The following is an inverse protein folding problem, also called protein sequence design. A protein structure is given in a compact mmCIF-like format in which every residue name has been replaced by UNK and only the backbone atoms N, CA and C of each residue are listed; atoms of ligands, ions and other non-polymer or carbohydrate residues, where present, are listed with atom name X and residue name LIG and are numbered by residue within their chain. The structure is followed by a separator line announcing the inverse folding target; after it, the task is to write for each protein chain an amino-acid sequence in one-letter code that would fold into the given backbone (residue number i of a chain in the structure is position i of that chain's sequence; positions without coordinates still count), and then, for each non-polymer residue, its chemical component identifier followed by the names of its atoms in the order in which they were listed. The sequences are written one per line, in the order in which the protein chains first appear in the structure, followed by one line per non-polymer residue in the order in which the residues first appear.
data_IF_121320445702
#
_entry.id   IF_121320445702
#
_cell.length_a   1.000
_cell.length_b   1.000
_cell.length_c   1.000
_cell.angle_alpha   90.00
_cell.angle_beta   90.00
_cell.angle_gamma   90.00
#
_symmetry.space_group_name_H-M   'P 1'
#
loop_
_entity.id
_entity.type
_entity.pdbx_description
1 polymer ?
#
# COMPACT_ATOMS: atom_id res chain seq x y z
N UNK A 1 19.99 -62.76 -6.02
CA UNK A 1 18.51 -62.86 -6.47
C UNK A 1 18.35 -61.81 -7.26
N UNK A 2 18.69 -61.38 -8.53
CA UNK A 2 18.29 -60.22 -9.29
C UNK A 2 17.33 -60.37 -9.78
N UNK A 3 16.19 -59.61 -9.61
CA UNK A 3 14.84 -59.46 -11.52
C UNK A 3 15.44 -57.68 -12.11
N UNK A 4 15.63 -57.65 -13.40
CA UNK A 4 15.41 -56.70 -13.84
C UNK A 4 14.28 -56.56 -14.56
N UNK A 5 14.15 -55.29 -14.10
CA UNK A 5 12.44 -54.89 -15.61
C UNK A 5 12.88 -53.90 -16.47
N UNK A 6 12.92 -54.44 -17.42
CA UNK A 6 12.98 -53.32 -18.68
C UNK A 6 11.94 -52.36 -18.79
N UNK A 7 12.03 -51.48 -19.57
CA UNK A 7 10.44 -50.40 -19.86
C UNK A 7 10.17 -50.47 -21.29
N UNK A 8 8.72 -50.81 -21.08
CA UNK A 8 8.53 -51.07 -22.80
C UNK A 8 7.90 -49.76 -23.70
N UNK A 9 8.51 -49.64 -24.56
CA UNK A 9 8.28 -48.76 -25.59
C UNK A 9 6.87 -48.62 -26.02
N UNK A 10 6.19 -47.47 -26.50
CA UNK A 10 5.02 -47.23 -26.96
C UNK A 10 5.09 -46.50 -28.34
N UNK A 11 4.27 -47.19 -29.29
CA UNK A 11 4.41 -46.82 -30.30
C UNK A 11 3.63 -45.20 -30.51
N UNK A 12 4.07 -44.52 -31.56
CA UNK A 12 3.29 -43.27 -32.27
C UNK A 12 3.09 -43.43 -33.54
N UNK A 13 1.36 -43.48 -33.59
CA UNK A 13 0.75 -43.23 -34.78
C UNK A 13 0.36 -41.82 -35.64
N UNK A 14 1.33 -41.36 -37.05
CA UNK A 14 0.32 -40.61 -37.46
C UNK A 14 -0.46 -40.79 -38.28
N UNK A 15 -1.46 -40.30 -38.32
CA UNK A 15 -2.75 -40.07 -39.31
C UNK A 15 -3.03 -38.52 -40.27
N UNK A 16 -2.02 -39.12 -41.29
CA UNK A 16 -2.29 -37.81 -42.36
C UNK A 16 -3.95 -37.47 -42.63
N UNK A 17 -4.53 -36.67 -42.58
CA UNK A 17 -5.69 -36.12 -42.99
C UNK A 17 -5.55 -34.74 -44.17
N UNK A 18 -5.85 -34.99 -45.27
CA UNK A 18 -6.32 -33.98 -46.58
C UNK A 18 -7.53 -33.24 -46.07
N UNK A 19 -7.15 -31.66 -46.02
CA UNK A 19 -8.29 -31.07 -46.08
C UNK A 19 -8.06 -30.27 -47.53
N UNK A 20 -9.63 -30.02 -48.19
CA UNK A 20 -9.46 -29.36 -49.68
C UNK A 20 -9.81 -28.14 -49.06
N UNK A 21 -9.29 -26.95 -49.90
CA UNK A 21 -9.70 -25.65 -49.85
C UNK A 21 -11.15 -25.56 -50.64
N UNK A 22 -12.28 -24.87 -50.02
CA UNK A 22 -13.45 -24.62 -50.75
C UNK A 22 -12.82 -22.58 -50.55
N UNK A 23 -13.23 -22.19 -51.87
CA UNK A 23 -12.98 -20.59 -51.68
C UNK A 23 -14.65 -20.19 -51.79
N UNK A 24 -15.04 -19.53 -50.69
CA UNK A 24 -16.42 -18.77 -50.66
C UNK A 24 -16.45 -17.29 -50.65
N UNK A 25 -16.50 -16.79 -52.06
CA UNK A 25 -16.15 -15.38 -51.99
C UNK A 25 -17.30 -14.91 -51.24
N UNK A 26 -17.47 -13.73 -50.17
CA UNK A 26 -18.21 -13.22 -49.25
C UNK A 26 -18.34 -11.89 -49.72
N UNK A 27 -19.17 -10.54 -50.23
CA UNK A 27 -19.42 -9.71 -50.37
C UNK A 27 -19.38 -8.84 -48.84
N UNK A 28 -18.23 -7.73 -49.07
CA UNK A 28 -18.63 -6.61 -47.46
C UNK A 28 -19.14 -5.92 -47.82
N UNK A 29 -20.45 -6.36 -46.89
CA UNK A 29 -21.84 -5.24 -46.19
C UNK A 29 -20.70 -4.21 -45.40
N UNK A 30 -20.66 -3.23 -45.91
CA UNK A 30 -20.06 -1.71 -44.58
C UNK A 30 -21.42 -1.76 -43.66
N UNK A 31 -21.43 -2.38 -42.32
CA UNK A 31 -21.35 -2.25 -41.21
C UNK A 31 -21.11 -1.06 -40.67
N UNK A 32 -22.11 -0.06 -40.48
CA UNK A 32 -21.84 1.18 -39.82
C UNK A 32 -21.29 0.92 -38.18
N UNK A 33 -20.30 1.25 -37.83
CA UNK A 33 -20.34 1.35 -36.85
C UNK A 33 -21.18 1.96 -36.02
N UNK A 34 -21.60 1.53 -34.80
CA UNK A 34 -22.37 1.83 -34.25
C UNK A 34 -21.53 3.11 -33.10
N UNK A 35 -21.96 3.74 -32.35
CA UNK A 35 -20.34 5.13 -31.34
C UNK A 35 -21.22 4.19 -30.52
N UNK A 36 -19.40 3.86 -30.93
CA UNK A 36 -19.07 2.86 -29.05
C UNK A 36 -19.47 3.51 -27.73
N UNK A 37 -19.92 2.78 -27.24
CA UNK A 37 -20.41 2.76 -25.96
C UNK A 37 -18.82 2.79 -25.29
N UNK A 38 -18.74 4.87 -25.12
CA UNK A 38 -17.39 5.08 -23.69
C UNK A 38 -17.65 4.15 -22.82
N UNK A 39 -16.67 3.29 -22.50
CA UNK A 39 -16.76 2.70 -21.02
C UNK A 39 -17.00 3.59 -19.90
N UNK A 40 -17.90 3.50 -19.18
CA UNK A 40 -17.67 4.45 -18.38
C UNK A 40 -16.94 5.16 -18.15
N UNK A 41 -16.31 6.31 -18.08
CA UNK A 41 -14.84 7.38 -17.62
C UNK A 41 -14.76 6.51 -15.96
N UNK A 42 -13.45 5.81 -15.91
CA UNK A 42 -13.53 5.34 -14.81
C UNK A 42 -13.53 6.26 -13.62
N UNK A 43 -15.23 6.54 -12.81
CA UNK A 43 -15.19 7.96 -12.16
C UNK A 43 -14.16 6.92 -10.78
N UNK A 44 -13.30 7.87 -10.29
CA UNK A 44 -12.87 7.59 -9.15
C UNK A 44 -12.36 6.81 -8.21
N UNK A 45 -11.91 5.47 -8.51
CA UNK A 45 -11.74 4.58 -7.90
C UNK A 45 -10.19 4.51 -8.25
N UNK A 46 -9.16 4.91 -7.14
CA UNK A 46 -8.20 5.01 -7.10
C UNK A 46 -7.53 3.94 -6.16
N UNK A 47 -6.75 2.66 -6.71
CA UNK A 47 -5.84 1.71 -6.50
C UNK A 47 -5.08 2.36 -5.22
N UNK A 48 -4.96 1.40 -4.29
CA UNK A 48 -4.11 1.95 -2.49
C UNK A 48 -3.37 1.17 -2.52
N UNK A 49 -1.71 1.40 -2.14
CA UNK A 49 -0.79 0.94 -0.97
C UNK A 49 -0.56 1.23 -0.54
N UNK A 50 -0.30 1.11 0.88
CA UNK A 50 -0.01 1.06 2.10
C UNK A 50 1.62 0.85 2.38
N UNK A 51 2.63 1.58 2.66
CA UNK A 51 3.48 1.40 3.19
C UNK A 51 3.90 1.78 5.01
N UNK A 52 4.11 0.67 5.34
CA UNK A 52 4.32 1.27 6.69
C UNK A 52 5.77 0.39 6.80
N UNK A 53 6.34 1.73 7.81
CA UNK A 53 8.03 1.50 8.04
C UNK A 53 7.81 1.71 9.77
N UNK A 54 8.08 0.66 10.41
CA UNK A 54 7.97 0.65 12.14
C UNK A 54 9.05 1.12 12.28
N UNK A 55 8.79 1.60 13.62
CA UNK A 55 9.70 2.97 14.31
C UNK A 55 10.32 3.69 13.33
N UNK A 56 9.50 4.07 12.57
CA UNK A 56 10.81 5.41 11.24
C UNK A 56 10.06 6.39 11.92
N UNK A 57 11.31 7.40 12.39
CA UNK A 57 10.31 9.13 12.56
C UNK A 57 10.94 10.00 11.45
N UNK A 58 10.06 10.66 10.90
CA UNK A 58 10.19 11.91 9.57
C UNK A 58 11.21 12.72 9.62
N UNK A 59 11.59 13.13 10.56
CA UNK A 59 13.18 13.82 10.80
C UNK A 59 14.29 13.14 10.46
N UNK A 60 14.08 11.93 11.29
CA UNK A 60 15.47 10.99 10.80
C UNK A 60 15.10 10.48 9.15
N UNK A 61 13.77 10.67 8.32
CA UNK A 61 14.00 10.04 7.49
C UNK A 61 14.12 11.49 6.25
N UNK A 62 13.97 13.10 6.71
CA UNK A 62 14.49 14.23 6.65
C UNK A 62 16.40 14.50 6.25
N UNK A 63 16.88 13.43 7.39
CA UNK A 63 18.23 13.69 7.43
C UNK A 63 19.07 12.77 6.72
N UNK A 64 18.59 11.72 6.25
CA UNK A 64 18.95 10.41 5.73
C UNK A 64 19.39 10.62 4.40
N UNK A 65 20.14 9.74 3.58
CA UNK A 65 20.14 9.74 2.40
C UNK A 65 18.91 8.91 1.53
N UNK A 66 18.17 9.02 1.81
CA UNK A 66 16.27 8.83 1.59
C UNK A 66 15.67 9.37 0.38
N UNK A 67 16.47 9.48 -1.07
CA UNK A 67 15.90 10.04 -2.04
C UNK A 67 14.36 9.23 -2.63
N UNK A 68 13.84 8.00 -2.52
CA UNK A 68 12.43 7.66 -2.55
C UNK A 68 11.13 8.23 -1.64
N UNK A 69 11.84 8.23 -0.35
CA UNK A 69 10.89 8.94 1.01
C UNK A 69 10.94 10.77 -0.19
N UNK A 70 12.04 11.26 0.00
CA UNK A 70 12.15 12.81 -0.27
C UNK A 70 11.33 13.36 -1.51
N UNK A 71 11.20 12.04 -2.67
CA UNK A 71 10.73 12.12 -3.44
C UNK A 71 8.99 11.84 -3.50
N UNK A 72 8.73 11.19 -2.44
CA UNK A 72 7.46 11.24 -2.33
C UNK A 72 6.41 12.64 -1.56
N UNK A 73 7.41 12.63 -0.95
CA UNK A 73 7.25 13.72 0.14
C UNK A 73 6.93 15.43 -0.90
N UNK A 74 8.06 15.35 -1.71
CA UNK A 74 7.88 16.48 -2.92
C UNK A 74 6.85 16.07 -3.49
N UNK A 75 6.06 15.26 -4.08
CA UNK A 75 5.16 14.82 -5.19
C UNK A 75 4.02 14.35 -4.62
N UNK A 76 4.03 14.72 -3.32
CA UNK A 76 3.06 14.38 -2.44
C UNK A 76 2.20 15.73 -1.30
N UNK A 77 1.72 15.48 -0.49
CA UNK A 77 0.99 16.05 1.11
C UNK A 77 1.82 14.98 2.01
N UNK A 78 2.22 15.66 2.95
CA UNK A 78 3.10 14.76 4.07
C UNK A 78 2.77 15.62 5.38
N UNK A 79 3.12 14.95 6.53
CA UNK A 79 2.97 15.68 7.79
C UNK A 79 3.42 14.93 9.08
N UNK A 80 3.95 15.60 9.75
CA UNK A 80 4.54 14.90 11.35
C UNK A 80 3.40 14.47 11.88
N UNK A 81 2.92 13.40 12.62
CA UNK A 81 1.30 13.07 13.36
C UNK A 81 2.49 13.18 14.94
N UNK A 82 1.89 12.45 15.98
CA UNK A 82 1.67 11.97 17.09
C UNK A 82 0.55 11.07 17.72
N UNK A 83 0.78 9.74 18.53
CA UNK A 83 0.55 8.96 18.93
C UNK A 83 0.25 9.34 20.44
N UNK A 84 0.83 10.49 20.77
CA UNK A 84 0.76 10.03 22.45
C UNK A 84 -0.45 10.43 22.99
N UNK A 85 -0.55 9.96 23.97
CA UNK A 85 -2.06 9.47 24.41
C UNK A 85 -1.97 8.18 24.34
N UNK A 86 -1.88 7.56 23.41
CA UNK A 86 -2.35 5.85 22.94
C UNK A 86 -0.67 5.23 23.03
N UNK A 87 -1.31 3.84 23.33
CA UNK A 87 -0.06 3.24 23.15
C UNK A 87 1.04 3.19 22.34
N UNK A 88 2.19 3.75 22.29
CA UNK A 88 3.30 3.43 21.35
C UNK A 88 3.97 2.40 21.08
N UNK A 89 2.69 1.73 20.93
CA UNK A 89 3.82 -0.43 20.48
C UNK A 89 2.77 -0.62 18.89
N UNK A 90 3.86 -1.61 18.28
CA UNK A 90 3.09 -2.02 16.87
C UNK A 90 2.02 -2.81 17.06
N UNK A 91 1.21 -3.00 18.11
CA UNK A 91 0.20 -4.21 17.56
C UNK A 91 -1.19 -3.08 17.78
N UNK A 92 -0.85 -2.01 18.89
CA UNK A 92 -2.24 -1.26 19.09
C UNK A 92 -1.81 -0.18 18.02
N UNK A 93 -0.53 0.15 17.54
CA UNK A 93 -0.60 1.40 16.73
C UNK A 93 -1.17 1.01 14.96
N UNK A 94 -0.71 -0.32 14.68
CA UNK A 94 -0.87 -0.64 13.38
C UNK A 94 -2.35 -1.42 13.07
N UNK A 95 -3.05 -1.68 14.54
CA UNK A 95 -4.60 -1.88 15.16
C UNK A 95 -5.46 -0.33 14.43
N UNK A 96 -4.69 0.27 14.73
CA UNK A 96 -5.13 1.91 14.23
C UNK A 96 -5.05 2.28 13.14
N UNK A 97 -3.84 1.91 12.55
CA UNK A 97 -4.00 2.20 10.93
C UNK A 97 -5.02 1.42 10.13
N UNK A 98 -5.14 -0.01 10.58
CA UNK A 98 -5.91 -0.51 9.69
C UNK A 98 -7.17 -0.81 9.95
N UNK A 99 -7.45 -0.27 11.17
CA UNK A 99 -8.97 -0.39 11.40
C UNK A 99 -9.75 1.15 11.63
N UNK A 100 -8.97 1.99 11.74
CA UNK A 100 -9.39 3.64 11.33
C UNK A 100 -9.79 4.21 12.74
N UNK A 101 -9.79 3.13 13.82
CA UNK A 101 -9.98 3.50 15.14
C UNK A 101 -8.81 3.49 16.45
N UNK A 102 -9.26 3.75 17.47
CA UNK A 102 -7.97 4.42 18.57
C UNK A 102 -8.19 2.93 19.19
N UNK A 103 -6.63 2.65 20.09
CA UNK A 103 -6.72 1.38 20.92
C UNK A 103 -8.24 1.03 21.93
N UNK A 104 -8.58 2.37 22.11
CA UNK A 104 -10.21 2.54 23.13
C UNK A 104 -11.42 1.90 22.67
N UNK A 105 -11.70 1.75 21.02
CA UNK A 105 -12.38 1.35 20.72
C UNK A 105 -12.17 -0.73 19.76
N UNK A 106 -10.91 -0.45 19.42
CA UNK A 106 -10.22 -1.97 18.79
C UNK A 106 -9.64 -2.47 19.95
N UNK A 107 -9.83 -2.20 21.12
CA UNK A 107 -9.45 -3.01 22.19
C UNK A 107 -7.62 -3.79 21.96
N UNK A 108 -6.74 -3.66 21.47
CA UNK A 108 -5.44 -3.85 21.20
C UNK A 108 -4.94 -2.93 22.19
N UNK A 109 -3.53 -3.23 22.86
CA UNK A 109 -3.34 -2.88 23.69
C UNK A 109 -1.53 -2.77 23.97
N UNK A 110 -1.21 -4.12 23.24
CA UNK A 110 -0.01 -4.52 23.61
C UNK A 110 0.21 -5.65 22.01
N UNK A 111 1.27 -5.93 22.21
CA UNK A 111 1.76 -6.97 20.76
C UNK A 111 0.99 -8.53 21.00
N UNK A 112 0.12 -9.01 21.92
CA UNK A 112 -0.74 -10.23 22.04
C UNK A 112 -1.89 -10.19 21.13
N UNK A 113 -2.52 -9.06 21.27
CA UNK A 113 -3.68 -8.89 20.56
C UNK A 113 -4.60 -9.19 21.27
N UNK A 114 -5.04 -9.37 22.68
CA UNK A 114 -5.84 -10.13 23.55
C UNK A 114 -6.55 -9.30 23.84
N UNK A 115 -8.09 -9.30 23.97
CA UNK A 115 -8.95 -8.17 23.88
C UNK A 115 -9.59 -7.80 22.69
N UNK A 116 -8.89 -8.05 21.24
CA UNK A 116 -9.26 -7.05 20.01
C UNK A 116 -10.64 -7.43 19.53
N UNK A 117 -10.92 -6.19 19.62
CA UNK A 117 -12.65 -6.03 19.17
C UNK A 117 -12.53 -5.76 17.65
N UNK A 118 -12.00 -6.51 16.45
CA UNK A 118 -11.96 -6.81 15.36
C UNK A 118 -13.32 -6.79 14.66
N UNK A 119 -14.49 -7.83 15.52
CA UNK A 119 -15.39 -7.89 15.06
C UNK A 119 -16.73 -6.69 15.07
N UNK A 120 -16.12 -5.55 16.22
CA UNK A 120 -17.13 -4.15 15.76
C UNK A 120 -16.36 -3.14 15.25
N UNK A 121 -14.87 -3.53 15.21
CA UNK A 121 -14.31 -2.60 14.31
C UNK A 121 -13.24 -3.55 13.60
N UNK A 122 -13.86 -3.87 12.64
CA UNK A 122 -12.32 -4.48 11.80
C UNK A 122 -11.78 -3.82 10.86
N UNK A 123 -10.99 -4.23 10.24
CA UNK A 123 -9.96 -4.24 9.26
C UNK A 123 -10.37 -3.35 8.12
N UNK A 124 -9.72 -2.30 7.44
CA UNK A 124 -9.68 -1.94 6.00
C UNK A 124 -10.05 -3.15 5.09
N UNK A 125 -9.44 -4.30 5.32
CA UNK A 125 -9.57 -5.45 4.43
C UNK A 125 -10.97 -5.95 4.56
N UNK A 126 -11.44 -5.96 5.76
CA UNK A 126 -12.67 -6.90 6.38
C UNK A 126 -13.45 -5.88 5.65
N UNK A 127 -13.62 -4.87 5.72
CA UNK A 127 -14.48 -3.74 5.04
C UNK A 127 -14.71 -3.76 3.73
N UNK A 128 -13.62 -3.98 3.17
CA UNK A 128 -13.57 -3.63 1.83
C UNK A 128 -13.83 -5.13 0.88
N UNK A 129 -13.47 -6.12 1.83
CA UNK A 129 -14.22 -7.39 1.06
C UNK A 129 -15.23 -7.87 1.42
N UNK A 130 -16.29 -7.12 2.38
CA UNK A 130 -17.89 -7.07 2.44
C UNK A 130 -18.42 -6.23 1.56
N UNK A 131 -17.94 -4.75 1.16
CA UNK A 131 -18.29 -3.88 0.42
C UNK A 131 -18.35 -4.64 -0.92
N UNK A 132 -17.26 -5.03 -0.90
CA UNK A 132 -16.60 -5.33 -2.41
C UNK A 132 -15.73 -6.64 -2.40
N UNK A 133 -16.47 -7.96 -2.75
CA UNK A 133 -15.78 -8.81 -2.94
C UNK A 133 -14.99 -9.16 -4.30
N UNK A 134 -15.57 -8.57 -4.95
CA UNK A 134 -14.51 -8.74 -6.35
C UNK A 134 -13.16 -7.88 -6.40
N UNK A 135 -12.81 -6.90 -5.52
CA UNK A 135 -11.77 -6.10 -5.26
C UNK A 135 -11.02 -6.94 -4.66
N UNK A 136 -9.66 -7.06 -5.36
CA UNK A 136 -8.68 -7.64 -4.50
C UNK A 136 -7.62 -7.22 -3.30
N UNK A 137 -7.49 -7.74 -1.88
CA UNK A 137 -6.45 -7.13 -1.10
C UNK A 137 -5.41 -8.29 -1.30
N UNK A 138 -4.55 -7.77 -0.39
CA UNK A 138 -3.14 -8.17 0.53
C UNK A 138 -2.56 -7.47 1.39
N UNK A 139 -2.50 -8.27 2.45
CA UNK A 139 -1.60 -7.80 3.12
C UNK A 139 -0.07 -8.65 3.26
N UNK A 140 1.11 -8.50 3.12
CA UNK A 140 2.35 -8.64 2.48
C UNK A 140 3.32 -8.37 4.08
N UNK A 141 3.97 -8.53 4.83
CA UNK A 141 4.61 -7.95 5.81
C UNK A 141 5.55 -8.72 6.28
N UNK A 142 6.83 -8.19 6.74
CA UNK A 142 7.80 -8.50 7.67
C UNK A 142 7.21 -9.17 9.02
N UNK A 143 6.98 -8.12 9.62
CA UNK A 143 6.20 -9.02 10.93
C UNK A 143 4.62 -9.30 10.87
N UNK A 144 4.56 -10.60 11.68
CA UNK A 144 3.45 -11.44 11.75
C UNK A 144 2.56 -10.63 12.48
N UNK A 145 2.06 -9.49 12.84
CA UNK A 145 1.14 -8.72 13.66
C UNK A 145 -0.17 -8.63 12.76
N UNK A 146 0.68 -8.06 11.64
CA UNK A 146 -0.10 -7.43 10.47
C UNK A 146 -0.73 -9.04 9.90
N UNK A 147 -0.49 -10.13 9.74
CA UNK A 147 -1.15 -10.93 9.17
C UNK A 147 -2.40 -11.03 10.73
N UNK A 148 -2.17 -10.94 11.72
CA UNK A 148 -3.32 -11.06 12.76
C UNK A 148 -4.21 -10.44 12.53
N UNK A 149 -3.85 -9.22 11.84
CA UNK A 149 -5.20 -8.11 12.09
C UNK A 149 -6.24 -8.20 10.53
N UNK A 150 -4.91 -8.34 9.66
CA UNK A 150 -5.70 -8.78 8.28
C UNK A 150 -6.28 -10.06 8.14
N UNK A 151 -5.89 -10.91 8.84
CA UNK A 151 -6.90 -12.35 8.94
C UNK A 151 -8.10 -12.56 10.09
N UNK A 152 -8.38 -11.30 10.38
CA UNK A 152 -8.78 -11.05 11.84
C UNK A 152 -10.50 -11.41 11.76
N UNK A 153 -10.59 -10.89 10.14
CA UNK A 153 -12.45 -11.04 10.01
C UNK A 153 -12.77 -11.94 9.27
N UNK A 154 -14.33 -11.66 9.00
CA UNK A 154 -14.98 -12.41 7.57
C UNK A 154 -15.48 -11.87 7.31
N UNK A 155 -15.54 -11.87 5.53
CA UNK A 155 -14.15 -12.01 5.01
C UNK A 155 -13.08 -11.38 5.50
N UNK A 156 -11.60 -11.80 5.50
CA UNK A 156 -10.29 -11.63 5.70
C UNK A 156 -9.64 -11.37 4.23
N UNK A 157 -8.72 -10.51 4.45
CA UNK A 157 -8.06 -10.05 3.01
C UNK A 157 -7.91 -11.20 2.59
N UNK A 158 -7.71 -10.91 0.86
CA UNK A 158 -7.26 -11.93 -0.42
C UNK A 158 -5.85 -12.82 0.24
N UNK A 159 -5.20 -12.46 0.11
CA UNK A 159 -3.67 -12.54 0.40
C UNK A 159 -3.54 -12.24 1.65
N UNK A 160 -2.50 -13.60 2.28
CA UNK A 160 -1.78 -12.37 4.25
C UNK A 160 -0.75 -13.47 4.33
N UNK A 161 0.04 -12.67 3.78
CA UNK A 161 1.64 -13.70 4.14
C UNK A 161 2.54 -12.53 4.54
N UNK A 162 2.87 -13.42 5.93
CA UNK A 162 4.04 -13.02 6.53
C UNK A 162 5.48 -13.57 5.77
N UNK A 163 6.18 -12.51 5.55
CA UNK A 163 7.78 -13.39 5.07
C UNK A 163 8.27 -14.14 6.04
N UNK A 164 8.83 -15.28 5.58
CA UNK A 164 9.74 -15.89 6.14
C UNK A 164 11.17 -15.39 6.51
N UNK A 165 11.98 -15.25 7.98
CA UNK A 165 12.99 -14.74 8.15
C UNK A 165 14.32 -15.30 7.10
N UNK A 166 15.01 -14.25 6.55
CA UNK A 166 15.75 -13.84 5.85
C UNK A 166 17.31 -14.33 6.09
N UNK A 167 17.90 -14.48 7.45
CA UNK A 167 18.77 -14.12 8.17
C UNK A 167 19.47 -12.86 8.60
N UNK A 168 18.35 -11.62 8.22
CA UNK A 168 18.70 -10.48 8.70
C UNK A 168 17.34 -9.42 8.54
N UNK A 169 16.69 -7.89 9.51
CA UNK A 169 16.15 -7.83 9.27
C UNK A 169 16.03 -6.96 7.65
N UNK A 170 16.56 -6.40 6.99
CA UNK A 170 16.97 -5.90 5.74
C UNK A 170 17.08 -6.99 4.60
N UNK A 171 17.44 -8.79 4.97
CA UNK A 171 16.89 -9.56 3.80
C UNK A 171 15.39 -9.53 3.61
N UNK A 172 15.20 -9.51 4.97
CA UNK A 172 13.72 -9.69 5.11
C UNK A 172 13.18 -8.79 4.39
N UNK A 173 13.03 -7.86 4.72
CA UNK A 173 12.30 -6.46 4.23
C UNK A 173 12.55 -6.52 2.95
N UNK A 174 13.35 -6.77 2.17
CA UNK A 174 14.04 -6.79 0.58
C UNK A 174 12.68 -8.23 0.26
N UNK A 175 12.75 -8.77 0.62
CA UNK A 175 11.78 -10.45 0.10
C UNK A 175 10.49 -9.96 0.48
N UNK A 176 9.79 -9.09 1.18
CA UNK A 176 8.81 -8.37 1.44
C UNK A 176 8.58 -7.55 0.60
N UNK A 177 9.68 -6.71 -0.16
CA UNK A 177 9.30 -5.49 -0.88
C UNK A 177 8.94 -6.51 -2.67
N UNK A 178 10.13 -6.99 -2.60
CA UNK A 178 9.97 -8.10 -3.72
C UNK A 178 8.52 -8.95 -4.13
N UNK A 179 8.11 -9.41 -2.89
CA UNK A 179 6.64 -10.16 -2.92
C UNK A 179 5.45 -9.04 -3.08
N UNK A 180 5.82 -8.02 -2.34
CA UNK A 180 4.77 -6.84 -2.86
C UNK A 180 4.63 -6.12 -4.36
N UNK A 181 5.71 -6.17 -4.75
CA UNK A 181 6.23 -5.80 -6.04
C UNK A 181 5.73 -6.82 -7.08
N UNK A 182 5.94 -8.14 -7.04
CA UNK A 182 5.09 -9.26 -7.91
C UNK A 182 3.85 -9.03 -8.19
N UNK A 183 3.04 -8.65 -6.27
CA UNK A 183 2.00 -8.78 -6.47
C UNK A 183 1.09 -7.49 -7.25
N UNK A 184 1.66 -6.80 -7.22
CA UNK A 184 1.43 -5.23 -7.65
C UNK A 184 1.47 -5.46 -9.05
N UNK A 185 2.75 -6.15 -10.23
CA UNK A 185 2.80 -6.48 -11.31
C UNK A 185 2.02 -7.54 -11.97
N UNK A 186 1.77 -8.33 -10.99
CA UNK A 186 1.12 -9.48 -11.15
C UNK A 186 -0.91 -9.63 -11.77
N UNK A 187 -1.23 -8.96 -10.21
CA UNK A 187 -2.45 -9.11 -10.20
C UNK A 187 -3.04 -7.93 -9.70
N UNK A 188 -2.46 -6.62 -9.79
CA UNK A 188 -2.34 -5.32 -9.44
C UNK A 188 -4.30 -5.42 -8.65
N UNK A 189 -3.68 -5.56 -7.49
CA UNK A 189 -4.73 -5.50 -6.54
C UNK A 189 -5.51 -4.45 -5.91
N UNK A 190 -6.82 -4.37 -5.59
CA UNK A 190 -7.30 -2.81 -5.18
C UNK A 190 -6.61 -2.04 -3.94
N UNK A 191 -6.28 -2.74 -3.06
CA UNK A 191 -5.48 -2.48 -1.55
C UNK A 191 -4.60 -3.68 -1.19
N UNK A 192 -3.53 -3.10 -1.46
CA UNK A 192 -1.95 -3.27 -0.80
C UNK A 192 -1.47 -2.71 0.49
N UNK A 193 -1.18 -3.89 1.75
CA UNK A 193 -0.57 -3.20 2.54
C UNK A 193 1.07 -4.03 3.03
N UNK A 194 1.40 -3.26 3.09
CA UNK A 194 2.91 -3.93 3.45
C UNK A 194 3.65 -3.11 4.88
N UNK A 195 4.14 -3.94 4.91
CA UNK A 195 4.86 -3.27 6.93
C UNK A 195 6.41 -3.84 6.62
N UNK A 196 7.33 -3.08 6.86
CA UNK A 196 9.09 -3.21 6.39
C UNK A 196 9.40 -3.13 8.08
N UNK A 197 10.30 -4.04 8.84
CA UNK A 197 10.38 -4.02 10.11
C UNK A 197 12.40 -3.07 10.50
N UNK A 198 12.96 -2.93 9.58
CA UNK A 198 14.56 -3.35 9.69
C UNK A 198 14.99 -1.79 10.46
N UNK A 199 14.07 -0.76 10.63
CA UNK A 199 13.99 0.46 11.36
C UNK A 199 13.86 0.24 12.51
N UNK A 200 12.85 -0.09 12.67
CA UNK A 200 12.25 -0.96 14.44
C UNK A 200 13.23 -1.48 15.19
N UNK A 201 14.02 -2.71 14.50
CA UNK A 201 14.88 -3.63 14.90
C UNK A 201 16.56 -2.31 15.19
N UNK A 202 16.56 -1.89 14.35
CA UNK A 202 17.60 -1.01 14.86
C UNK A 202 17.19 0.45 15.84
N UNK A 203 16.35 0.58 15.84
CA UNK A 203 15.65 1.47 17.10
C UNK A 203 16.05 1.02 18.52
N UNK A 204 15.40 -0.35 18.59
CA UNK A 204 15.49 -1.67 19.42
C UNK A 204 16.74 -1.41 20.06
N UNK A 205 17.85 -1.89 18.94
CA UNK A 205 19.57 -2.00 19.64
C UNK A 205 20.11 -1.30 19.48
N UNK A 206 19.88 0.06 19.50
CA UNK A 206 20.77 1.64 19.49
C UNK A 206 19.84 2.73 19.54
N UNK A 207 18.47 2.33 19.53
CA UNK A 207 18.14 3.72 19.18
C UNK A 207 18.28 4.65 18.24
N UNK A 208 17.38 5.76 18.00
CA UNK A 208 18.23 6.62 16.75
C UNK A 208 19.24 7.22 16.55
N UNK A 209 19.75 7.80 17.95
CA UNK A 209 20.92 8.34 18.16
C UNK A 209 22.52 7.13 17.59
N UNK A 210 21.97 5.75 17.77
CA UNK A 210 22.57 4.72 17.27
C UNK A 210 23.06 4.79 16.14
N UNK A 211 24.34 3.96 15.83
CA UNK A 211 25.01 3.92 14.38
C UNK A 211 24.19 3.17 13.11
N UNK A 212 23.38 2.88 13.43
CA UNK A 212 22.90 1.48 12.39
C UNK A 212 20.87 1.83 12.47
N UNK A 213 20.80 3.13 12.89
CA UNK A 213 19.40 3.51 12.83
C UNK A 213 19.21 4.17 11.22
N UNK A 214 20.15 5.14 11.14
CA UNK A 214 19.42 5.72 9.64
C UNK A 214 20.33 4.97 8.30
N UNK A 215 21.41 3.92 8.52
CA UNK A 215 21.65 2.83 7.42
C UNK A 215 20.57 2.48 7.09
N UNK A 216 19.71 1.97 8.41
CA UNK A 216 18.74 0.54 8.04
C UNK A 216 17.16 2.18 7.02
N UNK A 217 17.09 3.08 7.76
CA UNK A 217 16.36 3.97 7.04
C UNK A 217 16.57 3.95 5.70
N UNK A 218 18.16 4.19 5.12
CA UNK A 218 18.85 4.45 3.73
C UNK A 218 18.69 2.90 3.05
N UNK A 219 18.65 1.95 3.84
CA UNK A 219 18.17 0.68 3.05
C UNK A 219 16.81 0.23 3.28
N UNK A 220 16.06 0.99 3.94
CA UNK A 220 14.71 0.45 3.70
C UNK A 220 14.14 1.53 2.54
N UNK A 221 14.52 2.52 2.31
CA UNK A 221 14.48 3.64 1.28
C UNK A 221 14.77 3.12 0.18
N UNK A 222 15.42 2.11 -0.57
CA UNK A 222 15.77 1.59 -1.85
C UNK A 222 14.58 0.51 -1.75
N UNK A 223 14.02 -0.09 -0.86
CA UNK A 223 12.42 -1.31 -0.85
C UNK A 223 11.13 -0.49 -1.15
N UNK A 224 11.60 0.97 -0.87
CA UNK A 224 10.48 1.55 -1.05
C UNK A 224 10.51 2.40 -2.45
N UNK A 225 11.69 2.49 -2.95
CA UNK A 225 11.35 2.74 -4.34
C UNK A 225 11.02 1.87 -5.25
N UNK A 226 11.64 0.61 -4.84
CA UNK A 226 11.04 -0.93 -5.75
C UNK A 226 9.13 -1.24 -5.82
N UNK A 227 8.81 -0.78 -4.62
CA UNK A 227 7.39 -0.81 -4.46
C UNK A 227 6.72 0.74 -5.65
N UNK A 228 6.95 1.82 -5.27
CA UNK A 228 6.73 2.88 -6.25
C UNK A 228 7.11 2.41 -7.33
N UNK A 229 8.28 2.10 -7.82
CA UNK A 229 8.46 1.93 -8.92
C UNK A 229 7.55 0.55 -9.75
N UNK A 230 7.32 -0.14 -9.08
CA UNK A 230 6.16 -0.95 -9.62
C UNK A 230 4.67 -0.43 -9.79
N UNK A 231 4.12 0.23 -8.69
CA UNK A 231 3.41 1.38 -9.07
C UNK A 231 3.22 1.93 -10.33
N UNK A 232 4.08 3.00 -10.01
CA UNK A 232 4.30 3.73 -11.69
C UNK A 232 4.34 3.00 -12.75
N UNK A 233 5.23 1.71 -13.21
CA UNK A 233 5.06 0.99 -14.02
C UNK A 233 3.62 0.64 -14.75
N UNK A 234 3.01 -0.06 -13.28
CA UNK A 234 1.68 -0.29 -13.80
C UNK A 234 1.28 0.44 -14.13
N UNK A 235 0.65 1.62 -13.50
CA UNK A 235 -0.23 2.69 -13.69
C UNK A 235 0.20 3.06 -15.11
N UNK A 236 1.74 2.88 -15.13
CA UNK A 236 1.69 3.41 -16.81
C UNK A 236 1.34 2.87 -17.99
N UNK A 237 1.62 1.43 -17.51
CA UNK A 237 0.97 0.32 -18.65
C UNK A 237 -0.08 -0.12 -18.37
N UNK A 238 -1.17 0.26 -17.79
CA UNK A 238 -2.56 -0.04 -17.71
C UNK A 238 -3.46 1.27 -17.22
N UNK A 239 -3.02 2.08 -17.66
CA UNK A 239 -4.11 3.31 -16.99
C UNK A 239 -4.53 3.94 -15.90
N UNK A 240 -4.28 2.72 -14.87
CA UNK A 240 -4.60 2.60 -13.37
C UNK A 240 -4.86 3.54 -12.80
N UNK A 241 -5.02 3.96 -11.86
CA UNK A 241 -5.07 5.01 -10.63
C UNK A 241 -4.04 4.73 -9.49
N UNK A 242 -3.69 4.93 -9.29
CA UNK A 242 -2.53 4.80 -7.73
C UNK A 242 -2.35 5.52 -6.84
N UNK A 243 -3.03 5.05 -5.66
CA UNK A 243 -2.28 6.66 -4.50
C UNK A 243 -1.25 5.37 -3.64
N UNK A 244 -0.11 6.27 -2.98
CA UNK A 244 1.01 5.43 -2.60
C UNK A 244 0.78 6.54 -0.78
N UNK A 245 0.85 5.45 0.08
CA UNK A 245 0.71 6.13 1.08
C UNK A 245 1.55 5.27 2.22
N UNK A 246 2.42 6.45 2.67
CA UNK A 246 3.58 6.05 3.79
C UNK A 246 3.23 6.63 5.32
N UNK A 247 3.43 5.49 6.20
CA UNK A 247 3.40 5.72 7.80
C UNK A 247 4.17 4.94 8.69
N UNK A 248 4.33 5.70 9.71
CA UNK A 248 5.36 4.78 10.86
C UNK A 248 4.24 4.85 11.70
N UNK A 249 3.83 3.57 13.12
CA UNK A 249 3.48 3.17 13.86
C UNK A 249 3.94 4.10 14.94
N UNK A 250 5.13 4.24 15.03
CA UNK A 250 5.65 4.67 16.80
C UNK A 250 7.05 5.37 16.13
N UNK A 251 7.67 6.36 17.01
CA UNK A 251 9.11 6.81 16.78
C UNK A 251 10.06 5.95 18.02
N UNK A 252 11.13 6.08 18.09
CA UNK A 252 11.87 5.41 19.05
C UNK A 252 12.71 6.86 19.82
N UNK A 253 13.06 5.85 21.54
CA UNK A 253 14.06 6.98 22.04
C UNK A 253 15.62 6.95 21.38
N UNK A 254 16.32 8.17 21.66
CA UNK A 254 17.30 8.39 21.33
C UNK A 254 18.69 7.43 21.73
N UNK A 255 18.36 6.66 22.99
CA UNK A 255 18.77 5.64 23.68
C UNK A 255 18.08 4.40 23.16
N UNK A 256 17.30 4.08 23.18
CA UNK A 256 17.01 2.53 22.26
C UNK A 256 15.65 2.38 22.64
N UNK A 257 14.28 1.57 21.96
CA UNK A 257 13.28 1.38 22.47
C UNK A 257 11.89 2.40 22.41
N UNK A 258 10.75 2.02 22.61
CA UNK A 258 9.51 2.32 22.32
C UNK A 258 8.47 2.14 23.53
N UNK A 259 7.33 2.27 23.73
CA UNK A 259 6.12 1.64 24.28
C UNK A 259 5.81 2.59 25.44
N UNK A 260 6.68 3.88 25.95
CA UNK A 260 6.27 5.07 26.77
C UNK A 260 5.34 6.06 26.10
N UNK A 261 5.75 7.46 27.18
CA UNK A 261 5.04 8.60 26.36
C UNK A 261 5.79 9.50 26.12
N UNK A 262 7.21 9.43 26.04
CA UNK A 262 7.82 10.72 25.24
C UNK A 262 7.52 11.13 23.87
N UNK A 263 7.52 12.46 23.89
CA UNK A 263 7.38 12.99 22.41
C UNK A 263 8.51 11.92 21.33
N UNK A 264 9.48 11.45 21.44
CA UNK A 264 10.08 11.00 20.38
C UNK A 264 9.93 9.27 20.60
N UNK A 265 8.80 8.84 21.20
CA UNK A 265 8.05 7.72 20.84
C UNK A 265 7.08 7.75 20.34
N UNK A 266 6.06 8.53 20.68
CA UNK A 266 4.81 8.87 19.97
C UNK A 266 4.95 9.65 18.58
N UNK A 267 5.86 9.97 18.11
CA UNK A 267 6.11 10.93 17.00
C UNK A 267 6.01 9.60 15.49
N UNK A 268 4.99 9.84 14.80
CA UNK A 268 4.48 9.33 13.31
C UNK A 268 5.04 10.12 12.19
N UNK A 269 4.32 9.95 10.78
CA UNK A 269 4.00 10.76 10.08
C UNK A 269 3.02 9.97 9.24
N UNK A 270 2.58 11.06 7.79
CA UNK A 270 1.73 10.51 6.88
C UNK A 270 2.16 10.65 5.62
N UNK A 271 2.67 10.17 4.56
CA UNK A 271 2.89 11.02 2.88
C UNK A 271 1.60 10.41 2.33
N UNK A 272 0.85 10.90 1.17
CA UNK A 272 0.12 10.60 0.54
C UNK A 272 0.48 11.22 -0.92
N UNK A 273 1.01 10.23 -1.80
CA UNK A 273 1.43 10.41 -3.23
C UNK A 273 0.63 10.18 -4.05
N UNK A 274 -0.38 10.98 -5.20
CA UNK A 274 -1.43 10.31 -6.17
C UNK A 274 -2.33 10.94 -6.48
N UNK A 275 -3.17 10.95 -7.70
CA UNK A 275 -4.11 11.59 -7.72
C UNK A 275 -5.15 12.16 -6.74
N UNK A 276 -4.78 13.63 -6.92
CA UNK A 276 -5.97 14.44 -5.63
C UNK A 276 -5.20 14.90 -5.16
N UNK A 277 -3.44 14.21 -4.33
CA UNK A 277 -2.63 14.86 -3.27
C UNK A 277 -2.13 15.75 -3.71
N UNK A 278 -1.76 17.32 -2.83
CA UNK A 278 -0.78 18.02 -3.68
C UNK A 278 0.67 18.08 -3.01
N UNK A 279 1.42 17.86 -4.72
CA UNK A 279 2.59 18.34 -4.03
C UNK A 279 3.27 19.09 -3.24
N UNK A 280 4.09 18.91 -2.66
CA UNK A 280 5.25 19.59 -1.53
C UNK A 280 4.19 20.13 -0.45
N UNK A 281 3.27 19.82 -0.05
CA UNK A 281 1.94 20.55 0.97
C UNK A 281 2.23 19.66 1.88
N UNK A 282 2.38 20.41 2.98
CA UNK A 282 2.85 19.88 4.54
C UNK A 282 1.10 20.36 5.31
N UNK A 283 0.85 18.95 6.19
CA UNK A 283 -0.32 19.16 7.11
C UNK A 283 -0.30 17.97 8.16
N UNK A 284 0.18 18.96 9.15
CA UNK A 284 0.91 18.18 10.36
C UNK A 284 -0.89 18.08 11.47
N UNK A 285 -1.68 18.10 10.50
CA UNK A 285 -2.92 17.87 11.70
C UNK A 285 -3.49 16.13 10.77
N UNK A 286 -2.67 15.31 10.44
CA UNK A 286 -2.69 14.26 9.46
C UNK A 286 -2.41 13.15 10.99
N UNK A 287 -2.98 12.28 11.27
CA UNK A 287 -2.93 10.87 11.77
C UNK A 287 -2.68 9.53 11.42
N UNK A 288 -2.73 8.72 11.96
CA UNK A 288 -2.13 7.31 11.77
C UNK A 288 -4.07 6.50 11.61
N UNK A 289 -4.79 7.38 12.11
CA UNK A 289 -6.15 7.13 12.26
C UNK A 289 -6.73 7.21 10.75
N UNK A 290 -6.20 8.00 10.20
CA UNK A 290 -6.60 8.62 8.64
C UNK A 290 -6.33 7.40 7.56
N UNK A 291 -5.66 6.56 7.96
CA UNK A 291 -5.11 5.59 6.51
C UNK A 291 -6.18 4.82 6.38
N UNK A 292 -6.98 4.07 7.14
CA UNK A 292 -8.06 3.48 6.59
C UNK A 292 -9.18 4.00 5.87
N UNK A 293 -9.59 5.08 6.83
CA UNK A 293 -10.87 6.37 5.89
C UNK A 293 -10.06 6.60 4.50
N UNK A 294 -8.90 6.75 4.52
CA UNK A 294 -8.06 7.51 2.99
C UNK A 294 -8.49 6.28 2.11
N UNK A 295 -8.11 4.79 2.63
CA UNK A 295 -8.29 3.87 1.82
C UNK A 295 -9.87 3.82 1.13
N UNK A 296 -10.67 3.69 2.23
CA UNK A 296 -12.08 3.77 1.73
C UNK A 296 -12.18 4.59 1.03
N UNK A 297 -11.88 5.84 1.35
CA UNK A 297 -12.46 6.93 0.18
C UNK A 297 -11.49 7.10 -1.26
N UNK A 298 -10.44 6.40 -1.12
CA UNK A 298 -10.16 5.89 -2.68
C UNK A 298 -10.35 4.87 -3.11
N UNK A 299 -10.74 3.65 -2.75
CA UNK A 299 -11.72 2.48 -3.44
C UNK A 299 -13.39 2.85 -3.42
N UNK A 300 -13.88 4.16 -3.19
CA UNK A 300 -14.97 4.93 -3.78
C UNK A 300 -15.80 3.93 -2.77
N UNK A 301 -15.85 3.94 -1.33
CA UNK A 301 -16.71 3.11 -0.52
C UNK A 301 -17.04 4.10 0.22
N UNK A 302 -18.21 3.75 1.08
CA UNK A 302 -18.80 4.60 2.00
C UNK A 302 -17.86 4.77 3.46
N UNK A 303 -18.08 5.42 3.91
CA UNK A 303 -17.49 5.94 5.48
C UNK A 303 -17.58 5.66 6.75
N UNK A 304 -17.48 4.53 7.48
CA UNK A 304 -18.28 4.25 8.82
C UNK A 304 -18.59 4.98 9.55
N UNK A 305 -19.39 5.42 10.22
CA UNK A 305 -19.57 6.25 11.22
C UNK A 305 -18.82 6.57 12.55
N UNK A 306 -18.26 4.94 12.41
CA UNK A 306 -17.79 4.69 13.76
C UNK A 306 -15.91 4.74 13.93
N UNK A 307 -15.43 5.26 12.34
CA UNK A 307 -13.93 5.88 12.47
C UNK A 307 -13.70 6.76 13.44
N UNK A 308 -12.72 6.85 14.01
CA UNK A 308 -11.84 7.78 14.63
C UNK A 308 -10.94 8.72 13.63
N UNK A 309 -10.41 8.50 12.59
CA UNK A 309 -9.76 9.50 11.17
C UNK A 309 -10.57 9.19 10.31
N UNK A 310 -10.35 10.58 9.63
CA UNK A 310 -11.10 11.04 7.97
C UNK A 310 -10.10 10.90 7.29
N UNK A 311 -10.30 11.03 5.61
CA UNK A 311 -10.06 10.57 5.02
C UNK A 311 -9.12 12.12 4.65
N UNK A 312 -7.72 11.91 3.87
CA UNK A 312 -6.79 12.76 4.04
C UNK A 312 -7.56 13.74 2.51
N UNK A 313 -7.81 15.25 2.87
CA UNK A 313 -8.13 16.11 1.91
C UNK A 313 -7.06 16.07 1.01
N UNK A 314 -8.09 15.73 -0.29
CA UNK A 314 -7.59 16.20 -2.06
C UNK A 314 -7.64 17.38 -2.59
N UNK A 315 -6.69 18.27 -2.36
CA UNK A 315 -7.28 19.56 -3.28
C UNK A 315 -7.62 19.38 -4.52
N UNK A 316 -8.35 20.78 -4.47
CA UNK A 316 -9.31 21.17 -5.68
C UNK A 316 -8.54 20.33 -7.02
N UNK A 317 -8.58 19.97 -8.08
CA UNK A 317 -7.76 19.85 -9.35
C UNK A 317 -7.11 21.19 -9.82
N UNK A 318 -5.93 21.80 -9.08
CA UNK A 318 -6.07 22.84 -10.20
C UNK A 318 -5.95 22.93 -11.48
N UNK A 319 -7.11 24.12 -11.62
CA UNK A 319 -7.38 24.18 -12.84
C UNK A 319 -6.21 24.12 -14.00
N UNK A 320 -5.80 23.51 -14.84
CA UNK A 320 -4.80 23.88 -15.77
C UNK A 320 -5.24 24.95 -16.54
N UNK A 321 -4.09 25.96 -15.97
CA UNK A 321 -4.71 27.54 -17.03
C UNK A 321 -4.82 27.93 -18.18
N UNK A 322 -5.51 27.86 -18.87
CA UNK A 322 -6.02 28.32 -19.80
C UNK A 322 -5.75 29.63 -20.30
N UNK A 323 -4.74 29.70 -20.83
CA UNK A 323 -3.85 31.11 -20.98
C UNK A 323 -5.20 31.70 -22.34
N UNK A 324 -5.86 32.73 -21.25
CA UNK A 324 -6.69 33.15 -22.42
C UNK A 324 -5.74 34.47 -23.35
N UNK A 325 -5.66 34.30 -24.48
CA UNK A 325 -4.74 34.85 -25.40
C UNK A 325 -5.70 36.46 -24.86
N UNK A 326 -5.43 37.63 -24.26
CA UNK A 326 -5.74 38.85 -23.69
C UNK A 326 -5.17 39.60 -25.90
N UNK A 327 -6.66 38.90 -26.60
CA UNK A 327 -6.40 40.44 -27.92
C UNK A 327 -6.85 41.68 -27.81
N UNK A 328 -5.60 42.56 -26.96
CA UNK A 328 -5.92 44.13 -27.21
C UNK A 328 -6.49 44.16 -28.49
N UNK A 329 -7.72 44.79 -28.36
CA UNK A 329 -8.00 45.76 -29.56
C UNK A 329 -7.30 47.01 -29.37
N UNK A 330 -6.59 47.49 -29.83
CA UNK A 330 -5.95 48.93 -30.16
C UNK A 330 -7.53 49.55 -31.19
N UNK A 331 -8.45 50.16 -30.35
CA UNK A 331 -9.34 51.45 -30.89
C UNK A 331 -8.37 52.92 -30.67
N UNK A 332 -8.73 53.08 -32.38
CA UNK A 332 -8.44 54.91 -32.31
C UNK A 332 -9.02 56.11 -31.50
#
# INVERSE_FOLDING_TARGET
MIKNNTPKALSLLLAAGALTAGVATASAGIAGAAPGSSAPDGSGITKTVVIGLDGTMLDQVEAADAPNLHRLIAEGTSGQSSILGHPTISGPSWSTILTGVWHTKHGVVDNTFTGSNYEQYPSAFTRIETAKPEMRTAAISTWGGIATIAGSGTPKADVVVTTPGAGSGAATDAATADAVVNEIASNGPEFVFTQLDQVDGAGHSSGTAGSEYRPSLERVDVEVGKIVDAVDARSKATGEKWTILVTSDHGHKPNGGHGGQSEAEGVTFVIARGAGYQAGVVDDTLTIADITPTVLDNLGLDQPADLDGTPIEKGAPTATGSLGLLTGSLGN
#
